data_IF_704534746170
#
_entry.id   IF_704534746170
#
_cell.length_a   1.000
_cell.length_b   1.000
_cell.length_c   1.000
_cell.angle_alpha   90.00
_cell.angle_beta   90.00
_cell.angle_gamma   90.00
#
_symmetry.space_group_name_H-M   'P 1'
#
loop_
_entity.id
_entity.type
_entity.pdbx_description
1 polymer ?
#
# COMPACT_ATOMS: atom_id res chain seq x y z
N UNK A 1 -22.14 -25.80 7.33
CA UNK A 1 -22.19 -27.12 8.04
C UNK A 1 -21.79 -28.37 7.42
N UNK A 2 -21.35 -28.82 6.04
CA UNK A 2 -20.38 -29.73 5.41
C UNK A 2 -19.06 -29.20 5.67
N UNK A 3 -18.44 -28.20 5.75
CA UNK A 3 -17.30 -28.44 6.36
C UNK A 3 -16.61 -28.53 7.90
N UNK A 4 -17.87 -28.55 8.67
CA UNK A 4 -17.46 -28.54 9.68
C UNK A 4 -17.56 -30.46 9.87
N UNK A 5 -18.32 -31.02 9.31
CA UNK A 5 -18.40 -32.72 9.60
C UNK A 5 -17.32 -33.51 8.94
N UNK A 6 -16.35 -32.31 7.67
CA UNK A 6 -15.07 -33.12 7.30
C UNK A 6 -14.00 -32.62 7.93
N UNK A 7 -13.99 -32.16 8.92
CA UNK A 7 -12.78 -31.50 10.16
C UNK A 7 -12.87 -32.47 10.83
N UNK A 8 -11.85 -33.56 10.79
CA UNK A 8 -10.87 -34.02 11.40
C UNK A 8 -9.74 -33.50 12.13
N UNK A 9 -10.27 -32.69 13.82
CA UNK A 9 -9.78 -31.71 14.33
C UNK A 9 -8.53 -31.52 14.49
N UNK A 10 -7.70 -32.89 13.22
CA UNK A 10 -6.13 -32.81 13.30
C UNK A 10 -5.89 -33.05 11.78
N UNK A 11 -6.52 -32.64 11.00
CA UNK A 11 -5.89 -32.32 9.43
C UNK A 11 -6.91 -31.26 9.02
N UNK A 12 -6.07 -30.01 8.23
CA UNK A 12 -6.86 -28.77 8.01
C UNK A 12 -8.06 -29.53 6.38
N UNK A 13 -8.58 -28.44 5.99
CA UNK A 13 -9.31 -28.94 5.05
C UNK A 13 -8.07 -29.10 3.64
N UNK A 14 -8.19 -30.49 2.95
CA UNK A 14 -7.72 -30.10 1.98
C UNK A 14 -8.18 -29.47 0.78
N UNK A 15 -7.01 -29.78 -0.50
CA UNK A 15 -8.10 -29.14 -1.88
C UNK A 15 -9.18 -29.82 -2.72
N UNK A 16 -9.33 -30.98 -2.02
CA UNK A 16 -10.29 -31.84 -2.86
C UNK A 16 -11.75 -31.38 -1.91
N UNK A 17 -11.16 -31.04 -0.77
CA UNK A 17 -12.64 -30.59 -0.35
C UNK A 17 -12.84 -29.35 -0.23
N UNK A 18 -12.34 -28.26 -0.52
CA UNK A 18 -12.40 -26.99 -0.94
C UNK A 18 -13.17 -27.25 -2.33
N UNK A 19 -12.70 -27.85 -3.37
CA UNK A 19 -12.89 -28.22 -5.09
C UNK A 19 -14.40 -28.61 -4.62
N UNK A 20 -14.39 -29.88 -3.82
CA UNK A 20 -16.13 -29.94 -3.88
C UNK A 20 -17.13 -29.19 -2.98
N UNK A 21 -16.62 -28.41 -1.95
CA UNK A 21 -17.40 -27.31 -1.50
C UNK A 21 -18.19 -26.35 -2.52
N UNK A 22 -16.45 -25.37 -3.43
CA UNK A 22 -16.37 -24.75 -4.39
C UNK A 22 -17.57 -24.88 -5.19
N UNK A 23 -17.75 -26.15 -6.07
CA UNK A 23 -18.49 -26.78 -7.25
C UNK A 23 -19.80 -26.77 -6.79
N UNK A 24 -19.98 -27.18 -5.80
CA UNK A 24 -21.89 -26.50 -4.58
C UNK A 24 -22.32 -25.23 -5.38
N UNK A 25 -21.30 -23.83 -5.03
CA UNK A 25 -21.75 -22.78 -5.09
C UNK A 25 -21.56 -22.21 -6.26
N UNK A 26 -20.81 -22.69 -7.65
CA UNK A 26 -20.40 -21.94 -8.71
C UNK A 26 -20.25 -23.37 -9.74
N UNK A 27 -20.08 -22.89 -10.82
CA UNK A 27 -20.00 -24.34 -12.21
C UNK A 27 -18.71 -24.60 -11.94
N UNK A 28 -18.01 -25.85 -12.49
CA UNK A 28 -16.71 -26.06 -12.09
C UNK A 28 -15.77 -25.47 -13.07
N UNK A 29 -16.25 -24.83 -14.10
CA UNK A 29 -15.44 -24.31 -15.01
C UNK A 29 -14.53 -23.12 -14.18
N UNK A 30 -15.57 -22.01 -14.13
CA UNK A 30 -15.30 -21.28 -13.34
C UNK A 30 -14.45 -20.97 -12.18
N UNK A 31 -14.76 -22.11 -11.06
CA UNK A 31 -14.09 -22.42 -9.82
C UNK A 31 -12.76 -22.97 -10.75
N UNK A 32 -12.62 -23.72 -11.59
CA UNK A 32 -11.16 -24.21 -12.06
C UNK A 32 -10.44 -23.17 -12.50
N UNK A 33 -11.13 -22.51 -13.73
CA UNK A 33 -10.06 -20.56 -13.95
C UNK A 33 -9.71 -20.39 -13.26
N UNK A 34 -10.53 -20.16 -11.80
CA UNK A 34 -10.43 -18.99 -10.91
C UNK A 34 -9.39 -19.41 -9.60
N UNK A 35 -9.23 -21.02 -9.54
CA UNK A 35 -7.93 -21.43 -8.99
C UNK A 35 -6.82 -21.67 -9.51
N UNK A 36 -6.98 -21.95 -10.85
CA UNK A 36 -5.41 -22.00 -11.65
C UNK A 36 -4.82 -20.24 -11.96
N UNK A 37 -5.37 -19.27 -11.93
CA UNK A 37 -4.90 -17.92 -12.14
C UNK A 37 -4.88 -17.47 -10.85
N UNK A 38 -5.92 -17.64 -9.70
CA UNK A 38 -5.73 -16.51 -8.50
C UNK A 38 -5.23 -17.37 -7.34
N UNK A 39 -5.14 -18.78 -6.86
CA UNK A 39 -4.65 -19.75 -5.77
C UNK A 39 -3.38 -20.24 -6.43
N UNK A 40 -3.31 -20.91 -7.43
CA UNK A 40 -2.22 -21.78 -7.95
C UNK A 40 -1.83 -20.90 -8.93
N UNK A 41 -1.90 -19.80 -9.67
CA UNK A 41 -0.90 -18.81 -10.23
C UNK A 41 -0.72 -17.64 -9.54
N UNK A 42 -0.38 -16.93 -10.47
CA UNK A 42 0.20 -15.39 -9.87
C UNK A 42 -0.79 -14.12 -10.87
N UNK A 43 -1.57 -14.49 -11.51
CA UNK A 43 -2.53 -13.55 -12.13
C UNK A 43 -3.33 -12.21 -11.35
N UNK A 44 -2.83 -11.06 -11.72
CA UNK A 44 -3.06 -10.11 -11.13
C UNK A 44 -4.67 -9.96 -10.88
N UNK A 45 -5.33 -9.54 -9.52
CA UNK A 45 -6.79 -10.06 -9.80
C UNK A 45 -7.63 -8.93 -10.38
N UNK A 46 -8.70 -8.70 -10.98
CA UNK A 46 -8.94 -7.53 -11.82
C UNK A 46 -10.00 -6.89 -10.74
N UNK A 47 -9.82 -6.64 -9.84
CA UNK A 47 -10.24 -5.91 -9.04
C UNK A 47 -10.84 -4.37 -9.69
N UNK A 48 -10.12 -3.78 -9.90
CA UNK A 48 -10.77 -2.69 -10.76
C UNK A 48 -11.81 -2.27 -11.59
N UNK A 49 -11.52 -3.14 -12.78
CA UNK A 49 -12.60 -3.72 -13.23
C UNK A 49 -13.61 -4.33 -12.64
N UNK A 50 -14.07 -4.68 -11.76
CA UNK A 50 -15.11 -5.41 -11.12
C UNK A 50 -15.71 -4.46 -9.72
N UNK A 51 -15.11 -3.72 -9.39
CA UNK A 51 -15.34 -2.42 -8.64
C UNK A 51 -15.98 -1.28 -9.27
N UNK A 52 -15.31 -1.28 -11.15
CA UNK A 52 -16.68 -0.10 -11.54
C UNK A 52 -17.75 -0.85 -12.22
N UNK A 53 -17.28 -2.43 -12.85
CA UNK A 53 -18.74 -3.02 -13.09
C UNK A 53 -20.07 -3.10 -12.27
N UNK A 54 -19.41 -3.04 -10.31
CA UNK A 54 -20.17 -2.70 -9.64
C UNK A 54 -20.63 -1.54 -9.22
N UNK A 55 -20.19 -0.66 -9.83
CA UNK A 55 -20.58 1.37 -9.52
C UNK A 55 -20.07 2.12 -8.43
N UNK A 56 -18.50 1.00 -8.30
CA UNK A 56 -17.87 1.82 -7.90
C UNK A 56 -16.04 2.81 -8.82
N UNK A 57 -16.37 3.61 -8.76
CA UNK A 57 -15.53 4.76 -9.02
C UNK A 57 -14.40 4.86 -8.32
N UNK A 58 -12.95 4.32 -8.98
CA UNK A 58 -12.18 4.60 -8.67
C UNK A 58 -10.96 5.17 -8.86
N UNK A 59 -10.64 6.30 -8.02
CA UNK A 59 -9.81 7.74 -8.61
C UNK A 59 -8.37 7.58 -7.61
N UNK A 60 -7.72 7.82 -8.47
CA UNK A 60 -5.96 7.54 -8.11
C UNK A 60 -5.68 9.55 -7.73
N UNK A 61 -5.06 9.05 -6.35
CA UNK A 61 -4.74 10.78 -6.23
C UNK A 61 -3.82 10.99 -6.20
N UNK A 62 -2.55 11.55 -6.46
CA UNK A 62 -1.51 11.86 -5.89
C UNK A 62 -1.36 12.18 -4.44
N UNK A 63 -0.12 11.16 -3.53
CA UNK A 63 -0.31 11.48 -2.36
C UNK A 63 0.86 12.68 -2.03
N UNK A 64 0.25 14.12 -1.42
CA UNK A 64 0.86 15.15 -0.93
C UNK A 64 2.13 15.18 0.00
N UNK A 65 2.47 13.43 0.09
CA UNK A 65 3.59 12.92 1.34
C UNK A 65 4.66 13.20 0.71
N UNK A 66 5.51 14.45 0.97
CA UNK A 66 7.14 14.56 1.17
C UNK A 66 7.36 13.39 1.20
N UNK A 67 8.42 12.52 -0.10
CA UNK A 67 9.40 11.68 0.14
C UNK A 67 8.42 10.39 0.51
N UNK A 68 7.23 10.16 0.70
CA UNK A 68 6.42 9.01 0.69
C UNK A 68 6.40 9.00 2.31
N UNK A 69 6.62 9.72 3.02
CA UNK A 69 6.61 9.19 4.61
C UNK A 69 5.36 10.05 4.88
N UNK A 70 4.34 9.43 6.45
CA UNK A 70 3.74 9.96 7.09
C UNK A 70 4.53 10.38 8.57
N UNK A 71 4.68 11.43 8.94
CA UNK A 71 5.10 12.10 9.86
C UNK A 71 4.23 12.28 11.51
N UNK A 72 4.98 12.48 12.20
CA UNK A 72 4.79 13.57 13.43
C UNK A 72 5.80 15.03 13.92
N UNK A 73 5.23 15.95 13.85
CA UNK A 73 5.98 16.89 14.46
C UNK A 73 6.75 16.84 15.98
N UNK A 74 7.50 16.47 16.34
CA UNK A 74 8.16 16.30 17.81
C UNK A 74 9.45 17.60 17.99
N UNK A 75 9.50 18.37 18.92
CA UNK A 75 10.32 18.98 19.55
C UNK A 75 11.42 18.48 18.81
N UNK A 76 11.65 17.10 19.01
CA UNK A 76 12.93 16.48 18.41
C UNK A 76 13.37 16.45 17.01
N UNK A 77 12.11 16.62 16.41
CA UNK A 77 12.34 16.10 14.92
C UNK A 77 11.34 16.12 14.47
N UNK A 78 11.22 15.41 13.22
CA UNK A 78 9.88 14.22 12.37
C UNK A 78 9.56 12.70 12.52
N UNK A 79 8.66 12.45 13.46
CA UNK A 79 8.83 10.79 14.02
C UNK A 79 8.04 10.53 12.87
N UNK A 80 8.70 9.60 11.87
CA UNK A 80 7.97 8.59 11.04
C UNK A 80 7.09 7.44 11.35
N UNK A 81 5.88 7.50 10.64
CA UNK A 81 4.75 7.06 11.30
C UNK A 81 4.79 5.76 10.39
N UNK A 82 4.94 6.42 9.27
CA UNK A 82 4.75 5.76 7.81
C UNK A 82 5.39 5.63 7.08
N UNK A 83 6.32 4.48 5.97
CA UNK A 83 6.98 4.94 4.79
C UNK A 83 6.45 4.11 3.96
N UNK A 84 5.93 4.86 2.42
CA UNK A 84 5.22 4.14 1.51
C UNK A 84 6.01 3.54 0.85
N UNK A 85 5.82 2.30 0.19
CA UNK A 85 6.49 1.59 -0.23
C UNK A 85 7.26 1.77 -1.94
N UNK A 86 8.51 1.68 -1.85
CA UNK A 86 8.79 2.22 -3.54
C UNK A 86 8.79 3.68 -3.48
N UNK A 87 8.69 4.49 -2.37
CA UNK A 87 9.07 6.03 -2.24
C UNK A 87 10.54 6.32 -1.95
N UNK A 88 10.66 7.88 -2.01
CA UNK A 88 12.61 7.96 -1.96
C UNK A 88 12.66 7.58 -0.47
N UNK A 89 11.86 7.95 0.41
CA UNK A 89 12.36 7.20 2.16
C UNK A 89 12.87 5.72 2.28
N UNK A 90 11.73 5.14 1.04
CA UNK A 90 11.54 3.98 1.14
C UNK A 90 13.34 3.09 1.13
N UNK A 91 13.54 4.29 -0.50
CA UNK A 91 14.87 3.77 -0.89
C UNK A 91 15.95 4.23 -0.35
N UNK A 92 15.67 5.36 0.20
CA UNK A 92 16.78 5.77 1.12
C UNK A 92 17.31 4.87 2.82
N UNK A 93 16.27 4.00 2.90
CA UNK A 93 16.10 3.11 3.82
C UNK A 93 15.44 3.41 5.53
N UNK A 94 14.53 5.13 5.18
CA UNK A 94 14.12 5.47 6.22
C UNK A 94 12.73 4.28 6.86
N UNK A 95 12.37 4.05 7.68
CA UNK A 95 11.82 3.28 8.10
C UNK A 95 10.51 3.78 9.42
N UNK A 96 9.63 3.11 9.27
CA UNK A 96 8.54 3.53 10.50
C UNK A 96 9.35 4.03 12.47
N UNK A 97 8.79 4.97 13.27
CA UNK A 97 9.65 4.85 14.06
C UNK A 97 10.34 5.65 14.25
N UNK A 98 11.75 6.09 12.96
CA UNK A 98 12.62 6.79 12.80
C UNK A 98 12.17 8.29 13.44
N UNK A 99 13.09 8.89 13.88
CA UNK A 99 13.40 10.14 13.87
C UNK A 99 14.18 11.09 13.30
N UNK A 100 13.40 12.05 12.09
CA UNK A 100 14.99 12.67 11.55
C UNK A 100 14.43 13.78 12.39
N UNK A 101 15.88 14.37 12.81
CA UNK A 101 16.33 15.30 13.51
C UNK A 101 16.94 16.34 12.27
N UNK A 102 17.70 15.88 11.43
CA UNK A 102 17.92 16.92 10.65
C UNK A 102 18.38 16.76 8.91
N UNK A 103 18.14 17.40 8.48
CA UNK A 103 18.21 17.69 6.86
C UNK A 103 19.07 18.60 6.79
N UNK A 104 20.38 18.29 5.45
CA UNK A 104 21.31 18.60 4.92
C UNK A 104 21.92 19.54 6.06
N UNK A 105 21.93 18.92 6.70
CA UNK A 105 22.92 19.56 8.46
C UNK A 105 21.84 20.42 9.34
N UNK A 106 20.53 20.96 8.55
CA UNK A 106 19.99 22.35 9.29
C UNK A 106 18.41 21.17 10.08
N UNK A 107 18.35 21.34 11.42
CA UNK A 107 17.31 20.63 12.18
C UNK A 107 15.88 20.49 11.04
N UNK A 108 15.60 19.43 11.53
CA UNK A 108 14.51 19.04 10.77
C UNK A 108 13.11 19.83 11.22
N UNK A 109 12.21 20.27 10.23
CA UNK A 109 11.37 20.71 10.46
C UNK A 109 10.10 20.40 9.00
N UNK A 110 8.83 20.33 9.36
CA UNK A 110 7.62 20.28 8.09
C UNK A 110 8.19 20.96 6.91
N UNK A 111 8.73 22.50 7.80
CA UNK A 111 8.82 23.42 6.64
C UNK A 111 10.02 23.35 5.53
N UNK A 112 11.20 22.63 6.54
CA UNK A 112 12.49 22.60 5.91
C UNK A 112 12.07 21.19 4.96
N UNK A 113 11.69 20.14 5.56
CA UNK A 113 11.32 18.93 4.40
C UNK A 113 10.78 19.46 2.90
N UNK A 114 9.86 20.24 3.30
CA UNK A 114 8.79 20.55 2.40
C UNK A 114 9.86 21.24 0.82
N UNK A 115 10.69 22.32 1.88
CA UNK A 115 11.53 22.57 1.28
C UNK A 115 12.53 22.02 0.12
N UNK A 116 13.09 21.36 0.88
CA UNK A 116 14.55 20.60 0.63
C UNK A 116 13.75 19.34 -0.69
N UNK A 117 12.54 19.23 -0.40
CA UNK A 117 12.13 17.86 -1.54
C UNK A 117 11.82 18.97 -2.92
N UNK A 118 11.13 20.24 -2.90
CA UNK A 118 11.11 21.00 -3.43
C UNK A 118 12.30 21.36 -4.81
N UNK A 119 13.69 21.42 -3.95
CA UNK A 119 15.05 21.63 -3.95
C UNK A 119 15.60 20.23 -5.05
N UNK A 120 15.59 19.61 -3.96
CA UNK A 120 15.37 18.14 -5.20
C UNK A 120 14.99 17.89 -6.07
N UNK A 121 13.33 18.12 -6.55
CA UNK A 121 13.25 18.27 -7.66
C UNK A 121 13.85 18.99 -9.03
N UNK A 122 14.84 19.66 -8.32
CA UNK A 122 15.65 20.88 -9.73
C UNK A 122 16.70 20.50 -9.59
N UNK A 123 17.19 20.41 -8.48
CA UNK A 123 18.63 19.57 -8.32
C UNK A 123 19.20 18.38 -8.84
N UNK A 124 18.04 17.70 -8.84
CA UNK A 124 18.83 16.05 -8.93
C UNK A 124 19.91 15.64 -7.91
N UNK A 125 20.14 16.37 -6.85
CA UNK A 125 21.01 16.00 -5.85
C UNK A 125 20.18 15.42 -4.36
N UNK A 126 21.22 13.77 -4.18
CA UNK A 126 20.03 13.57 -2.69
C UNK A 126 19.91 14.28 -1.49
N UNK A 127 18.97 14.37 -0.73
CA UNK A 127 19.28 15.34 0.13
C UNK A 127 19.87 14.25 1.63
N UNK A 128 20.86 15.15 2.60
CA UNK A 128 21.81 14.02 3.92
C UNK A 128 20.77 14.18 5.05
N UNK A 129 19.85 12.96 5.44
CA UNK A 129 18.95 12.91 6.69
C UNK A 129 20.15 12.20 7.86
N UNK A 130 19.68 13.23 9.21
CA UNK A 130 19.83 12.73 9.85
C UNK A 130 18.96 11.97 11.18
N UNK A 131 19.14 10.37 10.77
CA UNK A 131 17.93 9.87 11.44
C UNK A 131 18.10 9.23 12.70
N UNK A 132 17.59 9.39 14.05
CA UNK A 132 17.81 8.41 15.24
C UNK A 132 16.67 6.92 14.74
N UNK A 133 16.99 5.89 14.57
CA UNK A 133 16.18 4.30 15.08
C UNK A 133 16.81 4.10 16.26
N UNK A 134 15.85 3.99 17.29
CA UNK A 134 15.84 3.49 18.53
C UNK A 134 16.75 4.56 18.91
N UNK A 135 18.07 3.97 19.52
CA UNK A 135 19.54 4.89 20.42
C UNK A 135 20.25 5.10 19.16
N UNK A 136 20.48 5.08 18.09
CA UNK A 136 21.71 4.66 16.94
C UNK A 136 21.49 5.63 15.72
N UNK A 137 22.18 7.07 15.98
CA UNK A 137 22.01 7.65 15.05
C UNK A 137 22.60 7.28 13.79
N UNK A 138 22.08 7.36 12.50
CA UNK A 138 21.89 6.87 10.85
C UNK A 138 21.73 8.26 10.15
N UNK A 139 23.33 7.73 9.15
CA UNK A 139 23.32 8.97 8.27
C UNK A 139 22.74 8.29 6.93
N UNK A 140 21.46 8.90 6.55
CA UNK A 140 20.61 8.21 5.45
C UNK A 140 20.62 9.31 4.08
N UNK A 141 20.50 8.92 2.98
CA UNK A 141 20.86 9.64 1.29
C UNK A 141 19.46 9.49 1.18
N UNK A 142 18.62 10.41 1.02
CA UNK A 142 17.04 10.21 0.52
C UNK A 142 17.12 10.81 -1.04
N UNK A 143 17.24 9.96 -2.34
CA UNK A 143 17.36 9.93 -3.59
C UNK A 143 16.39 11.51 -4.13
N UNK A 144 16.86 12.19 -4.94
CA UNK A 144 16.30 12.99 -5.52
C UNK A 144 14.70 12.18 -6.72
N UNK A 145 13.91 12.43 -7.12
CA UNK A 145 12.27 11.90 -7.81
C UNK A 145 13.21 11.77 -9.25
N UNK A 146 13.51 10.11 -9.53
CA UNK A 146 13.41 10.09 -10.85
C UNK A 146 12.09 9.58 -10.80
N UNK A 147 12.05 9.07 -12.68
CA UNK A 147 10.99 8.29 -13.85
C UNK A 147 11.11 6.99 -12.74
N UNK A 148 12.32 6.38 -12.29
CA UNK A 148 12.72 5.10 -13.01
C UNK A 148 12.78 4.03 -11.03
N UNK A 149 12.59 4.84 -10.65
CA UNK A 149 12.02 4.97 -8.62
C UNK A 149 11.49 4.88 -7.83
N UNK A 150 10.51 6.10 -8.61
CA UNK A 150 9.61 6.52 -7.14
C UNK A 150 7.98 6.38 -8.02
N UNK A 151 7.17 5.64 -8.48
CA UNK A 151 5.85 5.71 -8.26
C UNK A 151 5.20 6.92 -7.52
N UNK A 152 4.82 7.57 -7.69
CA UNK A 152 4.33 9.10 -6.33
C UNK A 152 3.62 8.21 -5.41
N UNK A 153 3.18 7.75 -4.57
CA UNK A 153 2.38 7.28 -3.32
C UNK A 153 1.36 7.84 -3.61
N UNK A 154 0.53 6.90 -4.17
CA UNK A 154 -0.77 6.79 -5.12
C UNK A 154 -1.60 6.57 -3.86
N UNK A 155 -2.99 7.24 -3.49
CA UNK A 155 -4.01 7.29 -2.73
C UNK A 155 -5.01 6.80 -4.00
N UNK A 156 -5.59 6.12 -3.29
CA UNK A 156 -7.09 5.10 -4.45
C UNK A 156 -8.44 5.68 -3.32
N UNK A 157 -9.29 6.48 -4.00
CA UNK A 157 -10.19 6.86 -2.97
C UNK A 157 -11.40 6.00 -3.93
N UNK A 158 -12.37 5.36 -3.45
CA UNK A 158 -13.27 4.86 -3.83
C UNK A 158 -14.51 5.66 -3.59
N UNK A 159 -15.17 5.60 -4.79
CA UNK A 159 -16.18 6.84 -4.98
C UNK A 159 -17.53 5.43 -5.44
N UNK A 160 -19.11 5.81 -4.91
CA UNK A 160 -19.66 5.25 -5.53
C UNK A 160 -20.18 6.02 -6.20
N UNK A 161 -20.63 5.32 -7.81
CA UNK A 161 -21.66 6.54 -8.82
C UNK A 161 -23.02 6.55 -8.11
N UNK A 162 -23.25 8.24 -8.24
CA UNK A 162 -24.33 8.93 -8.21
C UNK A 162 -25.82 7.69 -8.96
N UNK A 163 -25.64 7.17 -9.48
CA UNK A 163 -26.21 6.21 -10.72
C UNK A 163 -26.35 4.54 -10.08
N UNK A 164 -25.64 4.80 -9.36
CA UNK A 164 -25.26 3.10 -8.98
C UNK A 164 -26.25 2.93 -7.78
N UNK A 165 -27.63 2.16 -8.24
CA UNK A 165 -28.67 2.18 -7.18
C UNK A 165 -28.49 1.29 -5.92
N UNK A 166 -28.48 2.13 -5.10
CA UNK A 166 -27.77 0.78 -3.63
C UNK A 166 -28.69 -0.43 -3.70
N UNK A 167 -29.43 -0.81 -4.63
CA UNK A 167 -30.30 -2.05 -4.79
C UNK A 167 -29.10 -3.04 -5.56
N UNK A 168 -28.31 -2.54 -6.20
CA UNK A 168 -27.64 -3.77 -6.52
C UNK A 168 -26.48 -4.63 -5.59
N UNK A 169 -25.93 -3.69 -4.11
CA UNK A 169 -25.76 -3.98 -2.66
C UNK A 169 -26.36 -4.95 -2.02
N UNK A 170 -27.57 -5.03 -2.59
CA UNK A 170 -28.83 -5.57 -1.40
C UNK A 170 -29.19 -7.15 -1.91
N UNK A 171 -28.54 -7.45 -2.76
CA UNK A 171 -28.16 -9.00 -3.43
C UNK A 171 -27.91 -9.57 -3.25
N UNK A 172 -27.07 -9.59 -2.09
CA UNK A 172 -26.41 -10.64 -1.66
C UNK A 172 -25.90 -11.13 -0.04
N UNK A 173 -27.60 -11.00 0.27
CA UNK A 173 -28.28 -11.20 1.77
C UNK A 173 -28.88 -12.60 1.55
#
# INVERSE_FOLDING_TARGET
EKAKANSNHRFGMTDANLDGIMTEFLPSEVWQDFKANYIDGVAALPLFERLTENGINIEQKANDSVWGINYIAEPTGLKVQRVTRGSQASAAGISAHDVIVAIDGIKASEKWLKATAKTQAISEEPAVCHVFRRDELLVLEVPPIDDSHVTPPQTWQLMTREDASAAQWLKWT
#
